data_IF_158852146254
#
_entry.id   IF_158852146254
#
_cell.length_a   1.000
_cell.length_b   1.000
_cell.length_c   1.000
_cell.angle_alpha   90.00
_cell.angle_beta   90.00
_cell.angle_gamma   90.00
#
_symmetry.space_group_name_H-M   'P 1'
#
loop_
_entity.id
_entity.type
_entity.pdbx_description
1 polymer ?
#
# COMPACT_ATOMS: atom_id res chain seq x y z
N UNK A 1 -25.15 37.57 -30.48
CA UNK A 1 -24.14 36.52 -30.74
C UNK A 1 -25.00 35.68 -31.61
N UNK A 2 -24.42 35.03 -32.61
CA UNK A 2 -25.07 33.76 -33.57
C UNK A 2 -24.44 32.48 -33.01
N UNK A 3 -25.83 31.63 -32.68
CA UNK A 3 -25.26 30.49 -32.13
C UNK A 3 -25.11 29.31 -33.08
N UNK A 4 -23.86 28.54 -32.61
CA UNK A 4 -23.92 27.67 -33.51
C UNK A 4 -24.49 26.32 -33.43
N UNK A 5 -25.29 25.89 -34.46
CA UNK A 5 -26.12 25.18 -34.95
C UNK A 5 -25.03 23.73 -34.99
N UNK A 6 -25.22 22.58 -34.83
CA UNK A 6 -24.92 21.12 -35.46
C UNK A 6 -24.75 21.16 -37.16
N UNK A 7 -25.33 21.70 -37.62
CA UNK A 7 -25.27 22.08 -39.42
C UNK A 7 -23.88 23.56 -39.99
N UNK A 8 -24.15 24.86 -39.06
CA UNK A 8 -23.27 25.28 -39.21
C UNK A 8 -22.06 25.26 -38.68
N UNK A 9 -21.96 24.22 -37.97
CA UNK A 9 -20.95 23.33 -37.18
C UNK A 9 -19.84 22.72 -38.82
N UNK A 10 -20.88 21.39 -38.80
CA UNK A 10 -20.54 21.05 -40.36
C UNK A 10 -20.06 22.11 -41.33
N UNK A 11 -21.11 22.95 -42.18
CA UNK A 11 -20.96 23.28 -42.67
C UNK A 11 -19.20 24.51 -42.72
N UNK A 12 -19.07 24.88 -41.48
CA UNK A 12 -17.81 25.34 -40.97
C UNK A 12 -16.24 24.35 -41.24
N UNK A 13 -16.56 23.19 -40.89
CA UNK A 13 -16.19 22.20 -41.30
C UNK A 13 -15.40 21.78 -42.77
N UNK A 14 -16.20 21.93 -43.47
CA UNK A 14 -16.19 21.61 -44.59
C UNK A 14 -15.96 22.88 -45.21
N UNK A 15 -15.79 24.12 -44.74
CA UNK A 15 -15.65 25.16 -45.58
C UNK A 15 -14.13 26.08 -45.01
N UNK A 16 -13.13 25.20 -45.18
CA UNK A 16 -12.01 25.36 -44.03
C UNK A 16 -11.38 26.56 -44.79
N UNK A 17 -11.25 27.07 -43.81
CA UNK A 17 -9.84 28.51 -44.01
C UNK A 17 -10.54 29.66 -44.16
N UNK A 18 -11.51 30.13 -44.43
CA UNK A 18 -11.49 31.42 -44.91
C UNK A 18 -12.76 32.23 -43.33
N UNK A 19 -12.59 31.58 -42.12
CA UNK A 19 -13.16 32.34 -41.35
C UNK A 19 -12.18 32.53 -40.31
N UNK A 20 -11.41 32.32 -40.43
CA UNK A 20 -9.95 32.88 -38.87
C UNK A 20 -9.77 34.54 -39.31
N UNK A 21 -10.24 34.87 -40.19
CA UNK A 21 -10.06 36.41 -40.19
C UNK A 21 -10.64 37.56 -39.55
N UNK A 22 -12.33 36.84 -39.65
CA UNK A 22 -13.46 37.81 -38.63
C UNK A 22 -13.44 37.49 -37.11
N UNK A 23 -12.70 37.73 -36.61
CA UNK A 23 -12.59 37.57 -34.89
C UNK A 23 -13.45 37.63 -34.31
N UNK A 24 -14.28 36.95 -34.26
CA UNK A 24 -15.39 36.35 -33.93
C UNK A 24 -15.65 34.89 -32.86
N UNK A 25 -14.95 35.25 -31.85
CA UNK A 25 -15.12 34.49 -31.10
C UNK A 25 -16.38 34.06 -30.54
N UNK A 26 -16.88 32.61 -31.12
CA UNK A 26 -18.11 32.45 -31.81
C UNK A 26 -18.14 31.06 -30.10
N UNK A 27 -19.44 31.89 -28.94
CA UNK A 27 -19.70 30.96 -27.68
C UNK A 27 -20.61 29.72 -28.42
N UNK A 28 -20.13 28.65 -27.17
CA UNK A 28 -21.16 27.86 -27.98
C UNK A 28 -22.66 28.32 -27.00
N UNK A 29 -23.77 27.70 -27.91
CA UNK A 29 -25.27 27.65 -27.01
C UNK A 29 -25.19 26.83 -26.03
N UNK A 30 -25.33 27.91 -25.15
CA UNK A 30 -25.71 27.33 -23.56
C UNK A 30 -27.10 26.66 -23.12
N UNK A 31 -27.65 27.14 -24.18
CA UNK A 31 -29.33 26.59 -24.05
C UNK A 31 -29.74 24.83 -23.66
N UNK A 32 -28.67 24.40 -24.09
CA UNK A 32 -28.27 22.89 -23.27
C UNK A 32 -28.45 22.63 -21.74
N UNK A 33 -29.97 22.20 -21.53
CA UNK A 33 -29.69 21.71 -20.37
C UNK A 33 -28.81 20.99 -19.82
N UNK A 34 -27.70 21.47 -19.19
CA UNK A 34 -26.89 20.08 -18.25
C UNK A 34 -27.64 19.23 -17.41
N UNK A 35 -27.34 17.97 -17.41
CA UNK A 35 -27.52 17.19 -16.17
C UNK A 35 -26.46 16.72 -15.51
N UNK A 36 -26.05 17.12 -14.63
CA UNK A 36 -25.10 16.81 -13.72
C UNK A 36 -25.40 15.63 -13.73
N UNK A 37 -24.40 14.30 -13.95
CA UNK A 37 -24.39 13.08 -12.98
C UNK A 37 -24.55 13.03 -11.68
N UNK A 38 -25.63 12.69 -10.87
CA UNK A 38 -26.23 12.43 -9.77
C UNK A 38 -27.47 13.28 -9.20
N UNK A 39 -28.30 14.06 -9.71
CA UNK A 39 -29.24 14.76 -9.52
C UNK A 39 -30.11 14.53 -10.31
N UNK A 40 -31.47 13.39 -9.89
CA UNK A 40 -32.44 13.26 -10.81
C UNK A 40 -32.39 12.65 -12.02
N UNK A 41 -31.29 11.75 -12.81
CA UNK A 41 -31.58 11.09 -13.76
C UNK A 41 -31.19 11.69 -14.80
N UNK A 42 -29.80 11.69 -15.45
CA UNK A 42 -29.36 11.05 -16.94
C UNK A 42 -28.17 10.28 -16.59
N UNK A 43 -27.56 9.44 -16.00
CA UNK A 43 -27.15 8.23 -17.27
C UNK A 43 -27.61 6.90 -16.83
N UNK A 44 -28.37 6.64 -18.27
CA UNK A 44 -29.22 6.11 -18.59
C UNK A 44 -28.79 4.70 -18.75
N UNK A 45 -27.08 4.65 -19.11
CA UNK A 45 -26.69 3.37 -18.76
C UNK A 45 -26.94 2.65 -18.07
N UNK A 46 -26.56 1.36 -18.02
CA UNK A 46 -26.30 0.59 -16.71
C UNK A 46 -25.30 0.84 -15.65
N UNK A 47 -25.30 1.12 -14.46
CA UNK A 47 -24.75 1.67 -13.50
C UNK A 47 -24.39 0.82 -12.29
N UNK A 48 -23.24 1.01 -11.47
CA UNK A 48 -23.07 0.60 -10.00
C UNK A 48 -23.39 1.47 -9.10
N UNK A 49 -25.11 1.30 -8.86
CA UNK A 49 -25.21 2.50 -7.64
C UNK A 49 -24.43 2.46 -6.25
N UNK A 50 -23.84 1.42 -5.76
CA UNK A 50 -23.44 1.07 -4.39
C UNK A 50 -22.35 1.87 -4.83
N UNK A 51 -21.27 1.48 -5.62
CA UNK A 51 -20.21 2.65 -5.84
C UNK A 51 -20.19 3.71 -6.35
N UNK A 52 -21.00 4.01 -6.82
CA UNK A 52 -21.60 5.02 -7.12
C UNK A 52 -21.82 6.04 -5.77
N UNK A 53 -22.07 6.01 -4.80
CA UNK A 53 -22.75 6.06 -3.58
C UNK A 53 -21.26 6.33 -2.70
N UNK A 54 -20.46 5.04 -2.74
CA UNK A 54 -19.26 5.69 -2.61
C UNK A 54 -18.00 6.40 -3.11
N UNK A 55 -18.26 6.99 -4.07
CA UNK A 55 -17.51 8.22 -4.97
C UNK A 55 -18.43 8.89 -5.33
N UNK A 56 -19.39 10.12 -4.50
CA UNK A 56 -19.92 11.28 -4.89
C UNK A 56 -18.95 12.35 -5.84
N UNK A 57 -17.92 12.32 -5.00
CA UNK A 57 -17.11 13.62 -5.90
C UNK A 57 -16.22 12.96 -7.28
N UNK A 58 -16.75 11.71 -7.69
CA UNK A 58 -16.16 11.30 -8.91
C UNK A 58 -17.11 11.10 -9.90
N UNK A 59 -18.56 10.79 -8.93
CA UNK A 59 -19.49 10.99 -9.87
C UNK A 59 -20.64 12.05 -10.65
N UNK A 60 -20.03 13.24 -9.51
CA UNK A 60 -20.46 14.62 -9.55
C UNK A 60 -19.04 15.73 -8.81
N UNK A 61 -18.16 15.65 -10.23
CA UNK A 61 -16.64 16.42 -9.58
C UNK A 61 -17.09 17.97 -9.19
N UNK A 62 -16.89 18.40 -8.52
CA UNK A 62 -16.25 19.43 -7.85
C UNK A 62 -16.59 20.77 -8.94
N UNK A 63 -16.54 21.75 -9.32
CA UNK A 63 -16.62 22.46 -10.40
C UNK A 63 -15.66 23.15 -10.92
N UNK A 64 -14.36 23.18 -9.86
CA UNK A 64 -12.90 23.17 -9.94
C UNK A 64 -12.45 22.23 -10.65
N UNK A 65 -12.23 21.48 -10.86
CA UNK A 65 -11.75 20.07 -11.50
C UNK A 65 -11.80 20.55 -12.78
N UNK A 66 -10.07 19.86 -13.17
CA UNK A 66 -9.91 20.38 -14.89
C UNK A 66 -8.71 19.36 -15.38
N UNK A 67 -9.05 19.22 -16.36
CA UNK A 67 -7.54 17.90 -17.26
C UNK A 67 -7.99 16.47 -16.86
N UNK A 68 -7.05 16.35 -17.66
CA UNK A 68 -6.63 14.50 -17.39
C UNK A 68 -5.32 14.18 -16.15
N UNK A 69 -5.87 13.21 -15.32
CA UNK A 69 -5.09 13.37 -14.10
C UNK A 69 -5.12 11.65 -13.93
N UNK A 70 -3.55 11.07 -13.43
CA UNK A 70 -4.27 9.40 -13.48
C UNK A 70 -4.94 8.98 -12.31
N UNK A 71 -5.35 7.67 -12.26
CA UNK A 71 -6.02 7.61 -11.01
C UNK A 71 -5.65 7.31 -9.77
N UNK A 72 -5.85 7.83 -8.81
CA UNK A 72 -5.15 7.91 -7.57
C UNK A 72 -5.66 7.01 -6.55
N UNK A 73 -6.86 6.20 -6.45
CA UNK A 73 -7.30 5.34 -5.67
C UNK A 73 -7.61 3.77 -6.06
N UNK A 74 -6.92 3.16 -5.24
CA UNK A 74 -7.37 1.39 -5.62
C UNK A 74 -7.89 1.08 -3.95
N UNK A 75 -9.48 0.12 -4.05
CA UNK A 75 -9.60 -0.36 -3.56
C UNK A 75 -8.87 -2.00 -3.03
N UNK A 76 -8.57 -2.31 -1.80
CA UNK A 76 -8.09 -3.27 -1.35
C UNK A 76 -8.93 -5.07 -1.02
N UNK A 77 -10.52 -4.32 -1.73
CA UNK A 77 -11.48 -5.25 -1.69
C UNK A 77 -11.42 -5.71 -2.93
N UNK A 78 -11.27 -4.70 -3.76
CA UNK A 78 -10.81 -5.55 -5.25
C UNK A 78 -9.54 -6.31 -5.87
N UNK A 79 -8.95 -6.04 -4.87
CA UNK A 79 -7.53 -7.11 -4.92
C UNK A 79 -7.80 -8.27 -4.88
N UNK A 80 -7.29 -9.66 -5.87
CA UNK A 80 -6.73 -10.76 -5.45
C UNK A 80 -6.68 -11.05 -3.97
N UNK A 81 -7.23 -12.17 -3.12
CA UNK A 81 -6.85 -12.91 -2.21
C UNK A 81 -6.34 -14.16 -2.05
N UNK A 82 -4.76 -14.58 -1.99
CA UNK A 82 -4.21 -15.71 -1.90
C UNK A 82 -4.71 -16.08 -0.39
N UNK A 83 -4.76 -17.32 -0.06
CA UNK A 83 -5.15 -17.68 0.93
C UNK A 83 -3.85 -19.13 1.47
N UNK A 84 -3.91 -18.88 2.54
CA UNK A 84 -2.80 -19.74 3.24
C UNK A 84 -3.37 -20.84 4.55
N UNK A 85 -3.21 -21.80 4.87
CA UNK A 85 -3.73 -22.10 5.93
C UNK A 85 -3.64 -21.66 7.23
N UNK A 86 -2.72 -20.58 7.45
CA UNK A 86 -2.51 -19.77 8.64
C UNK A 86 -3.32 -18.27 8.81
N UNK A 87 -3.78 -18.11 7.32
CA UNK A 87 -4.14 -16.84 6.99
C UNK A 87 -4.24 -16.66 5.57
N UNK A 88 -4.12 -15.05 5.14
CA UNK A 88 -4.60 -14.64 3.67
C UNK A 88 -3.59 -13.01 3.55
N UNK A 89 -3.40 -12.86 2.52
CA UNK A 89 -2.83 -11.79 2.07
C UNK A 89 -3.14 -11.46 0.90
N UNK A 90 -3.55 -9.93 0.32
CA UNK A 90 -3.70 -9.65 -0.95
C UNK A 90 -2.63 -7.89 -0.93
N UNK A 91 -2.52 -8.02 -2.02
CA UNK A 91 -1.74 -7.01 -2.84
C UNK A 91 -2.26 -5.65 -3.87
N UNK A 92 -1.75 -4.57 -3.13
CA UNK A 92 -2.08 -3.63 -4.26
C UNK A 92 -0.52 -2.47 -4.89
N UNK A 93 -0.46 -2.91 -6.11
CA UNK A 93 1.12 -2.91 -6.55
C UNK A 93 0.67 -1.66 -7.71
N UNK A 94 1.93 -1.35 -8.45
CA UNK A 94 1.86 -0.59 -9.43
C UNK A 94 0.84 -1.37 -11.15
N UNK A 95 0.82 -2.77 -10.67
CA UNK A 95 0.01 -3.13 -11.50
C UNK A 95 -1.44 -2.91 -11.22
N UNK A 96 -2.13 -2.36 -10.32
CA UNK A 96 -3.44 -2.04 -9.57
C UNK A 96 -3.82 -0.68 -9.57
N UNK A 97 -2.73 0.01 -9.62
CA UNK A 97 -2.22 1.62 -9.20
C UNK A 97 -1.17 2.21 -10.06
N UNK A 98 -0.95 2.50 -11.30
CA UNK A 98 -0.11 2.71 -11.76
C UNK A 98 0.58 3.82 -11.94
N UNK A 99 -0.10 4.66 -10.80
CA UNK A 99 0.89 5.99 -10.28
C UNK A 99 2.21 5.70 -9.04
N UNK A 100 1.57 4.63 -8.32
CA UNK A 100 2.12 4.51 -7.60
C UNK A 100 3.22 3.51 -7.89
N UNK A 101 4.56 4.38 -8.41
CA UNK A 101 5.94 3.41 -8.65
C UNK A 101 6.79 3.44 -7.42
N UNK A 102 6.82 3.86 -6.65
CA UNK A 102 7.70 3.89 -5.61
C UNK A 102 7.26 3.33 -4.55
N UNK A 103 5.99 2.93 -4.10
CA UNK A 103 5.26 2.16 -3.02
C UNK A 103 4.44 1.17 -3.59
N UNK A 104 4.54 -0.09 -3.08
CA UNK A 104 3.34 -0.86 -3.30
C UNK A 104 3.04 -1.73 -1.86
N UNK A 105 1.75 -1.77 -1.66
CA UNK A 105 0.96 -2.27 -0.20
C UNK A 105 0.09 -3.53 -0.32
N UNK A 106 0.45 -4.22 0.51
CA UNK A 106 -0.02 -5.36 0.76
C UNK A 106 -0.88 -5.44 2.45
N UNK A 107 -1.85 -6.14 2.46
CA UNK A 107 -2.70 -6.21 3.44
C UNK A 107 -2.23 -7.64 3.94
N UNK A 108 -2.47 -8.23 5.34
CA UNK A 108 -2.25 -9.72 5.44
C UNK A 108 -2.37 -9.78 6.74
N UNK A 109 -3.59 -10.93 7.11
CA UNK A 109 -4.12 -11.75 7.95
C UNK A 109 -3.07 -12.87 8.70
N UNK A 110 -2.83 -13.25 9.67
CA UNK A 110 -2.48 -14.10 10.14
C UNK A 110 -3.50 -14.22 11.01
N UNK A 111 -3.44 -15.83 11.36
CA UNK A 111 -4.60 -16.38 12.57
C UNK A 111 -3.81 -16.68 13.62
N UNK A 112 -4.15 -16.59 14.91
CA UNK A 112 -3.35 -17.03 16.36
C UNK A 112 -2.94 -18.44 16.04
N UNK A 113 -1.25 -18.15 15.89
CA UNK A 113 -0.64 -19.29 15.46
C UNK A 113 -0.21 -19.46 13.98
N UNK A 114 -0.77 -18.35 13.31
CA UNK A 114 -0.65 -18.47 11.46
C UNK A 114 0.98 -18.03 11.46
N UNK A 115 1.97 -18.74 11.10
CA UNK A 115 2.96 -17.95 10.11
C UNK A 115 3.33 -17.68 9.20
N UNK A 116 3.65 -16.18 8.82
CA UNK A 116 4.36 -15.98 7.51
C UNK A 116 5.67 -16.50 7.47
N UNK A 117 6.00 -17.14 6.52
CA UNK A 117 7.31 -17.95 6.51
C UNK A 117 8.85 -17.52 6.78
N UNK A 118 9.89 -17.72 7.20
CA UNK A 118 11.06 -17.34 7.06
C UNK A 118 11.32 -17.09 5.67
N UNK A 119 11.71 -15.28 5.21
CA UNK A 119 11.48 -14.96 4.17
C UNK A 119 12.55 -13.88 3.88
N UNK A 120 12.89 -13.75 3.09
CA UNK A 120 13.24 -12.26 2.61
C UNK A 120 12.96 -11.35 1.24
N UNK A 121 13.36 -10.74 1.07
CA UNK A 121 12.67 -9.48 -0.24
C UNK A 121 14.19 -8.34 -0.43
N UNK A 122 14.24 -7.89 -2.09
CA UNK A 122 15.22 -6.82 -1.93
C UNK A 122 14.68 -5.95 -2.27
N UNK A 123 13.28 -5.13 -1.57
CA UNK A 123 13.13 -4.32 -1.15
C UNK A 123 12.94 -4.18 0.34
N UNK A 124 12.68 -2.60 0.97
CA UNK A 124 12.21 -2.51 2.32
C UNK A 124 11.02 -2.74 3.07
N UNK A 125 10.46 -3.14 3.67
CA UNK A 125 9.83 -3.74 4.10
C UNK A 125 9.41 -2.62 5.30
N UNK A 126 8.24 -1.94 5.17
CA UNK A 126 7.88 -1.12 6.58
C UNK A 126 6.39 -1.39 6.76
N UNK A 127 5.79 -1.65 8.52
CA UNK A 127 4.56 -1.91 8.33
C UNK A 127 3.92 -1.65 9.51
N UNK A 128 2.40 -0.94 9.34
CA UNK A 128 1.72 -0.63 10.28
C UNK A 128 0.99 -2.11 11.02
N UNK A 129 0.33 -2.34 12.10
CA UNK A 129 0.01 -3.15 12.47
C UNK A 129 -1.77 -2.48 12.91
N UNK A 130 -2.39 -2.87 12.08
CA UNK A 130 -4.03 -2.80 12.05
C UNK A 130 -4.73 -3.65 13.05
N UNK A 131 -4.73 -4.47 13.59
CA UNK A 131 -5.56 -5.30 14.02
C UNK A 131 -4.30 -6.64 15.50
N UNK A 132 -5.06 -6.82 16.33
CA UNK A 132 -4.25 -7.75 17.50
C UNK A 132 -3.04 -7.69 17.32
N UNK A 133 -2.32 -8.95 17.58
CA UNK A 133 -0.76 -8.95 18.05
C UNK A 133 -0.01 -9.99 17.53
N UNK A 134 1.38 -9.78 17.00
CA UNK A 134 2.05 -10.40 16.04
C UNK A 134 3.26 -10.65 17.12
N UNK A 135 4.16 -11.74 17.01
CA UNK A 135 5.47 -12.02 17.34
C UNK A 135 6.64 -11.84 15.80
N UNK A 136 7.30 -11.06 15.80
CA UNK A 136 8.36 -10.87 14.40
C UNK A 136 9.79 -11.31 14.69
N UNK A 137 10.70 -12.14 14.29
CA UNK A 137 12.01 -12.22 14.56
C UNK A 137 12.80 -11.65 12.99
N UNK A 138 13.78 -11.14 13.37
CA UNK A 138 14.44 -11.03 12.27
C UNK A 138 16.01 -11.44 12.52
N UNK A 139 16.74 -11.29 11.29
CA UNK A 139 18.71 -11.36 11.54
C UNK A 139 19.12 -10.32 10.87
N UNK A 140 19.86 -9.77 11.60
CA UNK A 140 20.82 -8.63 10.84
C UNK A 140 22.07 -9.30 10.26
N UNK A 141 22.47 -8.00 9.37
CA UNK A 141 24.10 -8.51 8.93
C UNK A 141 24.88 -9.07 9.37
N UNK A 142 25.01 -9.34 10.56
CA UNK A 142 26.23 -9.39 11.50
C UNK A 142 25.97 -10.53 11.64
N UNK A 143 24.52 -11.29 11.88
CA UNK A 143 24.16 -12.56 12.26
C UNK A 143 23.72 -12.41 13.34
N UNK A 144 23.40 -11.09 13.80
CA UNK A 144 22.26 -11.03 15.53
C UNK A 144 21.20 -11.23 15.13
N UNK A 145 20.69 -11.79 16.19
CA UNK A 145 19.02 -12.49 16.24
C UNK A 145 18.18 -11.05 17.03
N UNK A 146 17.55 -10.84 16.73
CA UNK A 146 15.96 -10.15 16.76
C UNK A 146 14.67 -11.06 17.26
N UNK A 147 13.97 -10.51 17.99
CA UNK A 147 12.83 -10.90 18.82
C UNK A 147 12.07 -9.68 18.74
N UNK A 148 11.11 -9.93 18.85
CA UNK A 148 9.86 -9.13 19.79
C UNK A 148 7.94 -8.83 19.49
N UNK A 149 7.32 -8.87 20.20
CA UNK A 149 5.93 -8.45 20.27
C UNK A 149 5.53 -6.75 20.36
N UNK A 150 4.52 -7.06 18.84
CA UNK A 150 3.94 -5.69 18.17
C UNK A 150 2.78 -6.05 18.56
N UNK A 151 1.90 -4.87 18.75
CA UNK A 151 0.32 -4.78 19.17
C UNK A 151 -0.10 -3.54 17.96
N UNK A 152 -1.47 -3.80 17.88
CA UNK A 152 -2.26 -2.96 17.05
C UNK A 152 -1.85 -0.99 17.55
N UNK A 153 -0.89 -0.69 16.28
CA UNK A 153 -0.57 0.60 16.10
C UNK A 153 0.76 0.91 16.22
N UNK A 154 1.62 -0.37 16.53
CA UNK A 154 3.22 -0.37 16.27
C UNK A 154 3.47 -0.78 14.83
N UNK A 155 5.10 -0.52 14.60
CA UNK A 155 5.29 -0.48 13.74
C UNK A 155 6.34 -1.23 13.49
N UNK A 156 6.94 -2.11 12.37
CA UNK A 156 8.53 -2.22 12.32
C UNK A 156 9.15 -1.95 10.58
N UNK A 157 10.02 -2.28 10.58
CA UNK A 157 10.48 -1.60 9.27
C UNK A 157 12.32 -3.06 9.17
N UNK A 158 11.95 -3.66 8.19
CA UNK A 158 13.08 -4.76 7.72
C UNK A 158 13.73 -4.08 6.53
N UNK A 159 14.96 -3.37 6.89
CA UNK A 159 15.74 -3.20 5.71
C UNK A 159 16.10 -4.34 4.50
N UNK A 160 16.42 -3.81 3.10
CA UNK A 160 16.77 -4.84 2.21
C UNK A 160 17.49 -5.85 2.47
N UNK A 161 16.62 -6.70 2.27
CA UNK A 161 17.56 -8.54 2.14
C UNK A 161 17.47 -9.02 3.93
N UNK A 162 17.45 -8.28 4.91
CA UNK A 162 16.85 -8.55 6.43
C UNK A 162 15.98 -9.96 6.49
N UNK A 163 16.61 -11.30 6.24
CA UNK A 163 15.60 -11.99 6.51
C UNK A 163 15.11 -11.80 7.91
N UNK A 164 13.52 -12.56 8.17
CA UNK A 164 12.49 -11.91 8.70
C UNK A 164 11.03 -13.30 8.87
N UNK A 165 10.97 -13.62 9.69
CA UNK A 165 8.87 -14.17 9.83
C UNK A 165 8.17 -13.57 10.76
N UNK A 166 6.91 -13.52 10.61
CA UNK A 166 6.02 -12.60 11.48
C UNK A 166 4.84 -14.28 11.79
N UNK A 167 4.57 -13.68 12.89
CA UNK A 167 3.52 -15.02 13.80
C UNK A 167 2.56 -14.55 14.38
N UNK A 168 1.42 -14.78 14.01
CA UNK A 168 -0.35 -14.43 15.14
C UNK A 168 0.23 -14.90 16.21
N UNK A 169 -0.33 -13.69 17.14
CA UNK A 169 -0.08 -14.51 18.72
C UNK A 169 -1.92 -14.37 18.74
N UNK A 170 -2.22 -14.91 20.62
CA UNK A 170 -3.21 -15.29 20.77
C UNK A 170 -4.00 -13.69 20.89
N UNK A 171 -5.33 -13.85 21.60
CA UNK A 171 -6.10 -14.78 21.22
C UNK A 171 -6.69 -15.11 19.81
N UNK A 172 -6.91 -14.34 18.88
CA UNK A 172 -7.04 -13.87 17.70
C UNK A 172 -6.40 -14.41 16.56
N UNK A 173 -5.01 -13.26 16.47
CA UNK A 173 -3.75 -13.60 15.86
C UNK A 173 -3.27 -11.83 15.30
N UNK A 174 -3.64 -11.25 14.26
CA UNK A 174 -2.99 -10.03 13.55
C UNK A 174 -3.66 -10.27 12.39
N UNK A 175 -3.91 -8.49 11.98
CA UNK A 175 -4.20 -7.81 10.78
C UNK A 175 -3.13 -6.96 10.73
N UNK A 176 -2.29 -6.60 8.93
CA UNK A 176 -1.44 -5.41 8.97
C UNK A 176 -1.25 -4.60 7.88
N UNK A 177 -0.99 -3.74 7.69
CA UNK A 177 -0.28 -2.97 6.26
C UNK A 177 0.77 -3.16 5.85
N UNK A 178 1.45 -4.13 5.25
CA UNK A 178 3.51 -3.49 4.63
C UNK A 178 3.29 -2.72 3.41
N UNK A 179 3.85 -2.05 3.42
CA UNK A 179 4.53 -0.76 2.04
C UNK A 179 5.56 -1.35 1.93
N UNK A 180 6.12 -1.56 0.58
CA UNK A 180 7.50 -1.96 0.01
C UNK A 180 7.76 -1.11 -0.43
N UNK A 181 9.47 -0.40 -0.46
CA UNK A 181 9.82 0.84 -1.30
C UNK A 181 9.82 0.53 -2.45
N UNK A 182 9.01 -0.51 -3.47
CA UNK A 182 9.05 -0.85 -5.03
C UNK A 182 7.72 -1.02 -5.51
N UNK A 183 7.40 -0.02 -6.29
CA UNK A 183 5.79 -0.37 -6.93
C UNK A 183 5.36 -1.64 -7.48
N UNK A 184 6.95 -1.95 -8.03
CA UNK A 184 6.68 -3.24 -9.05
C UNK A 184 6.90 -4.79 -8.17
N UNK A 185 6.94 -4.54 -6.62
CA UNK A 185 6.78 -5.32 -5.94
C UNK A 185 6.04 -6.91 -6.19
N UNK A 186 6.19 -7.57 -5.67
CA UNK A 186 5.13 -8.91 -6.18
C UNK A 186 5.41 -9.85 -4.60
N UNK A 187 4.11 -9.83 -4.07
CA UNK A 187 4.57 -10.79 -2.75
C UNK A 187 4.36 -12.51 -2.96
N UNK A 188 4.41 -12.84 -4.40
CA UNK A 188 4.39 -14.10 -4.71
C UNK A 188 6.41 -14.31 -5.04
N UNK A 189 6.65 -12.85 -5.50
CA UNK A 189 8.23 -13.32 -5.57
C UNK A 189 9.22 -13.20 -4.37
N UNK A 190 8.50 -13.13 -2.99
CA UNK A 190 9.50 -13.23 -1.75
C UNK A 190 10.72 -14.60 -2.11
N UNK A 191 11.79 -14.28 -1.43
CA UNK A 191 12.74 -15.45 -1.27
C UNK A 191 12.34 -16.48 -0.18
N UNK A 192 11.45 -17.51 0.15
CA UNK A 192 10.88 -18.20 1.23
C UNK A 192 12.02 -19.74 1.37
N UNK A 193 12.35 -19.14 2.61
CA UNK A 193 13.52 -20.44 2.92
C UNK A 193 13.16 -22.13 2.72
N UNK A 194 11.70 -22.32 2.41
CA UNK A 194 11.35 -23.72 2.35
C UNK A 194 11.47 -23.73 0.57
N UNK A 195 11.22 -23.14 -0.22
CA UNK A 195 11.32 -22.67 -1.83
C UNK A 195 13.00 -22.93 -2.21
N UNK A 196 13.68 -22.42 -1.20
CA UNK A 196 15.41 -22.00 -1.70
C UNK A 196 16.02 -23.65 -1.29
N UNK A 197 15.43 -24.22 0.00
CA UNK A 197 16.22 -25.65 0.28
C UNK A 197 15.21 -26.43 -0.94
N UNK A 198 14.12 -26.27 -1.21
CA UNK A 198 13.68 -26.64 -2.63
C UNK A 198 14.49 -27.36 -4.08
N UNK A 199 15.31 -26.18 -3.66
CA UNK A 199 16.34 -26.07 -5.19
C UNK A 199 17.44 -25.87 -4.78
N UNK A 200 18.19 -26.51 -4.15
CA UNK A 200 19.33 -26.45 -3.52
C UNK A 200 19.07 -28.46 -3.89
N UNK A 201 20.44 -29.04 -4.31
CA UNK A 201 20.65 -30.80 -4.07
C UNK A 201 20.78 -31.22 -2.57
N UNK A 202 20.21 -32.07 -2.17
CA UNK A 202 20.28 -32.54 -0.88
C UNK A 202 21.58 -32.41 -0.71
N UNK A 203 22.57 -33.38 -1.77
CA UNK A 203 24.35 -33.64 -0.90
C UNK A 203 24.76 -32.03 -0.75
N UNK A 204 24.02 -30.82 -1.11
CA UNK A 204 24.94 -29.45 -0.76
C UNK A 204 24.39 -29.27 0.90
N UNK A 205 23.15 -29.37 0.96
CA UNK A 205 22.99 -28.75 2.34
C UNK A 205 23.29 -30.13 3.02
N UNK A 206 22.78 -31.21 2.91
CA UNK A 206 23.90 -32.17 3.61
C UNK A 206 25.12 -31.52 4.21
N UNK A 207 26.02 -31.18 3.29
CA UNK A 207 27.54 -30.98 3.24
C UNK A 207 27.52 -29.11 4.04
N UNK A 208 26.73 -28.45 3.76
CA UNK A 208 26.61 -27.10 4.39
C UNK A 208 26.61 -27.40 5.84
N UNK A 209 25.64 -28.01 6.20
CA UNK A 209 24.71 -28.46 7.72
C UNK A 209 25.44 -29.63 8.17
N UNK A 210 26.64 -30.34 7.57
CA UNK A 210 27.32 -31.12 7.96
C UNK A 210 26.59 -32.28 9.23
N UNK A 211 25.33 -33.00 8.08
CA UNK A 211 24.57 -33.88 8.28
C UNK A 211 24.21 -34.90 7.07
N UNK A 212 23.77 -36.15 7.23
CA UNK A 212 23.28 -37.24 6.27
C UNK A 212 22.68 -36.18 5.06
N UNK A 213 22.61 -36.75 4.16
CA UNK A 213 22.02 -36.45 2.60
C UNK A 213 20.49 -37.10 3.34
N UNK A 214 20.28 -38.03 3.94
CA UNK A 214 18.76 -38.81 4.37
C UNK A 214 17.99 -37.76 5.37
N UNK A 215 18.78 -36.27 6.05
CA UNK A 215 18.00 -35.45 6.80
C UNK A 215 17.14 -34.88 5.88
N UNK A 216 17.60 -34.32 4.48
CA UNK A 216 16.64 -33.42 3.66
C UNK A 216 15.64 -34.59 2.51
N UNK A 217 15.47 -36.20 3.30
CA UNK A 217 14.66 -36.95 2.15
C UNK A 217 13.11 -36.18 1.97
N UNK A 218 12.86 -35.68 3.05
CA UNK A 218 11.57 -34.78 3.02
C UNK A 218 11.27 -33.01 3.24
N UNK A 219 11.33 -32.15 2.31
CA UNK A 219 11.67 -31.39 2.48
C UNK A 219 10.05 -30.91 2.44
N UNK A 220 9.72 -29.87 2.98
CA UNK A 220 8.18 -29.17 2.88
C UNK A 220 7.69 -28.40 1.29
N UNK A 221 6.78 -28.39 0.92
CA UNK A 221 6.60 -27.85 -0.15
C UNK A 221 6.33 -26.38 -0.15
N UNK A 222 6.76 -25.43 -0.90
CA UNK A 222 6.84 -24.12 -0.60
C UNK A 222 5.02 -23.12 -0.70
N UNK A 223 4.27 -24.72 -1.51
CA UNK A 223 3.15 -23.51 -1.70
C UNK A 223 2.32 -23.88 -0.95
N UNK A 224 2.69 -24.93 0.11
CA UNK A 224 1.71 -25.07 2.04
C UNK A 224 2.58 -24.00 2.96
N UNK A 225 3.78 -23.65 2.58
CA UNK A 225 4.66 -23.22 3.81
C UNK A 225 4.76 -21.39 3.58
N UNK A 226 4.50 -20.97 2.71
CA UNK A 226 3.70 -19.39 2.27
C UNK A 226 3.72 -18.80 3.58
N UNK A 227 2.31 -19.17 3.71
CA UNK A 227 1.36 -19.00 5.21
C UNK A 227 0.49 -20.29 5.17
N UNK A 228 1.30 -20.61 6.83
CA UNK A 228 0.58 -21.73 7.02
C UNK A 228 0.35 -21.86 8.75
N UNK A 229 -0.51 -22.33 8.90
CA UNK A 229 -0.99 -22.59 10.54
C UNK A 229 0.07 -23.14 11.48
N UNK A 230 0.55 -22.62 12.75
CA UNK A 230 1.29 -23.55 13.46
C UNK A 230 0.79 -23.17 14.98
N UNK A 231 1.21 -23.55 16.14
CA UNK A 231 0.77 -23.11 17.58
C UNK A 231 1.23 -22.06 17.58
N UNK A 232 0.56 -21.27 18.61
CA UNK A 232 0.53 -19.73 18.99
C UNK A 232 2.35 -20.23 20.52
N UNK A 233 2.78 -19.29 19.86
CA UNK A 233 4.23 -19.18 20.55
C UNK A 233 4.17 -19.21 22.30
N UNK A 234 5.26 -19.63 22.97
CA UNK A 234 5.13 -19.07 24.24
C UNK A 234 5.44 -17.39 24.41
N UNK A 235 6.24 -17.75 26.00
CA UNK A 235 6.24 -16.27 26.33
C UNK A 235 7.41 -15.94 25.22
N UNK A 236 7.58 -14.31 25.16
CA UNK A 236 8.97 -14.27 24.06
C UNK A 236 10.17 -14.20 25.10
N UNK A 237 10.79 -14.56 26.28
CA UNK A 237 11.57 -15.18 27.08
C UNK A 237 12.50 -16.53 26.15
N UNK A 238 11.27 -17.27 26.12
CA UNK A 238 11.68 -18.58 25.53
C UNK A 238 12.19 -18.68 24.39
N UNK A 239 11.82 -17.45 23.56
CA UNK A 239 11.89 -17.47 22.38
C UNK A 239 13.72 -16.97 22.05
N UNK A 240 14.19 -17.07 23.16
CA UNK A 240 15.50 -16.09 23.11
C UNK A 240 17.10 -17.29 22.93
N UNK A 241 17.55 -16.95 21.34
CA UNK A 241 18.16 -18.42 21.07
C UNK A 241 19.98 -18.05 22.14
N UNK A 242 19.72 -19.53 22.24
CA UNK A 242 21.07 -19.94 23.57
C UNK A 242 22.35 -19.51 22.70
N UNK A 243 23.00 -18.86 22.77
CA UNK A 243 24.63 -18.74 22.75
C UNK A 243 24.46 -17.70 21.54
N UNK A 244 23.47 -16.96 20.52
CA UNK A 244 23.34 -16.46 19.78
C UNK A 244 23.43 -14.95 20.14
N UNK A 245 24.32 -14.04 19.57
CA UNK A 245 24.82 -12.69 19.60
C UNK A 245 23.05 -12.02 19.19
N UNK A 246 22.68 -11.34 20.64
CA UNK A 246 21.38 -10.30 19.83
C UNK A 246 21.95 -9.38 19.46
N UNK A 247 20.76 -8.88 18.39
CA UNK A 247 21.12 -7.88 17.23
C UNK A 247 20.84 -6.81 18.37
N UNK A 248 21.42 -5.35 17.93
CA UNK A 248 21.65 -4.11 18.47
C UNK A 248 20.47 -3.46 17.72
N UNK A 249 20.21 -3.77 16.62
CA UNK A 249 19.11 -2.95 15.38
C UNK A 249 17.94 -3.31 16.26
N UNK A 250 16.98 -2.15 16.28
CA UNK A 250 15.62 -2.27 16.79
C UNK A 250 15.13 -2.29 15.21
N UNK A 251 14.35 -3.09 14.74
CA UNK A 251 13.40 -2.94 13.88
C UNK A 251 11.91 -2.94 14.53
N UNK A 252 11.40 -2.62 15.48
CA UNK A 252 10.04 -2.04 15.42
C UNK A 252 10.13 -0.57 16.27
N UNK A 253 9.02 0.01 16.70
CA UNK A 253 8.61 1.22 16.73
C UNK A 253 7.12 1.16 17.47
N UNK A 254 7.03 1.67 18.63
CA UNK A 254 5.48 1.98 19.21
C UNK A 254 4.98 3.29 18.54
N UNK A 255 4.76 3.69 17.90
CA UNK A 255 4.22 5.13 17.16
C UNK A 255 3.29 5.64 17.63
N UNK A 256 1.76 4.57 18.42
CA UNK A 256 0.92 5.09 19.40
C UNK A 256 1.28 5.93 20.57
N UNK A 257 2.51 5.85 21.09
CA UNK A 257 3.37 6.05 22.23
C UNK A 257 4.26 7.17 22.14
N UNK A 258 3.92 7.66 20.74
CA UNK A 258 4.39 9.12 20.64
C UNK A 258 3.73 10.02 21.26
N UNK A 259 3.92 11.39 21.60
CA UNK A 259 3.46 12.60 21.66
C UNK A 259 2.79 13.26 20.31
N UNK A 260 1.52 12.83 20.20
CA UNK A 260 1.24 13.22 18.94
C UNK A 260 1.13 15.18 18.57
N UNK A 261 1.70 15.53 17.41
CA UNK A 261 1.31 16.98 17.25
C UNK A 261 -0.22 16.98 17.10
N UNK A 262 -0.82 18.46 17.83
CA UNK A 262 -2.32 18.81 17.83
C UNK A 262 -2.50 19.70 17.19
N UNK A 263 -3.42 19.63 16.22
CA UNK A 263 -3.84 20.97 15.57
C UNK A 263 -5.49 20.93 15.72
N UNK A 264 -6.13 22.13 15.26
CA UNK A 264 -7.84 22.51 15.74
C UNK A 264 -8.20 21.44 15.29
N UNK A 265 -7.89 20.19 13.96
CA UNK A 265 -8.73 19.46 13.22
C UNK A 265 -8.46 17.76 13.86
N UNK A 266 -7.48 17.87 14.29
CA UNK A 266 -6.97 16.36 15.08
C UNK A 266 -5.69 16.24 15.48
N UNK A 267 -4.90 15.21 15.08
CA UNK A 267 -3.54 15.02 15.24
C UNK A 267 -3.07 14.08 14.44
N UNK A 268 -1.11 13.89 14.60
CA UNK A 268 -0.25 13.72 13.24
C UNK A 268 0.54 13.19 14.59
N UNK A 269 0.83 11.51 14.39
CA UNK A 269 2.19 11.40 14.60
C UNK A 269 3.11 10.74 13.73
N UNK A 270 4.15 10.98 13.54
CA UNK A 270 5.05 11.26 12.53
C UNK A 270 6.50 9.81 13.12
N UNK A 271 6.79 9.68 11.63
CA UNK A 271 7.76 7.97 12.29
C UNK A 271 8.96 8.54 11.02
N UNK A 272 9.55 8.42 11.25
CA UNK A 272 10.96 8.47 9.87
C UNK A 272 12.05 8.11 10.88
N UNK A 273 13.23 8.05 9.50
CA UNK A 273 14.89 8.13 10.31
C UNK A 273 15.49 8.72 11.69
N UNK A 274 14.64 10.29 11.41
CA UNK A 274 15.11 10.87 13.26
C UNK A 274 14.76 9.88 14.49
N UNK A 275 13.44 9.34 14.58
CA UNK A 275 12.97 8.69 15.75
C UNK A 275 12.52 6.74 15.74
N UNK A 276 12.87 6.37 14.48
CA UNK A 276 12.76 4.87 14.01
C UNK A 276 14.14 4.84 13.52
N UNK A 277 15.71 4.88 13.97
CA UNK A 277 16.58 4.84 12.92
C UNK A 277 17.16 4.02 11.40
N UNK A 278 15.86 2.54 12.27
CA UNK A 278 16.29 1.71 10.83
C UNK A 278 15.60 1.66 9.73
N UNK A 279 14.71 2.72 9.70
CA UNK A 279 13.52 3.14 8.67
C UNK A 279 14.37 3.82 7.81
N UNK A 280 14.82 3.46 7.19
CA UNK A 280 15.88 4.57 5.76
C UNK A 280 14.92 4.76 5.13
N UNK A 281 14.74 4.32 4.16
CA UNK A 281 13.66 4.27 2.73
C UNK A 281 12.07 5.02 2.99
N UNK A 282 11.50 4.86 4.06
CA UNK A 282 9.99 4.91 4.02
C UNK A 282 10.43 6.11 5.51
N UNK A 283 9.06 7.11 5.05
CA UNK A 283 9.11 7.86 6.74
C UNK A 283 7.20 7.87 6.45
N UNK A 284 6.55 7.81 7.62
CA UNK A 284 5.14 7.93 7.62
C UNK A 284 4.71 8.62 8.39
N UNK A 285 3.32 8.62 8.12
CA UNK A 285 2.34 9.88 9.24
C UNK A 285 1.14 9.31 9.38
N UNK A 286 1.01 8.80 10.91
CA UNK A 286 -0.86 8.32 11.63
C UNK A 286 -1.60 9.82 11.86
N UNK A 287 -2.28 10.06 11.01
CA UNK A 287 -3.29 11.38 10.45
C UNK A 287 -4.39 11.10 11.04
N UNK A 288 -5.23 11.65 11.91
CA UNK A 288 -6.38 11.31 12.54
C UNK A 288 -7.03 12.59 12.60
N UNK A 289 -7.92 12.69 11.87
CA UNK A 289 -8.91 14.35 11.46
C UNK A 289 -10.49 13.95 12.19
N UNK A 290 -10.40 14.67 12.43
CA UNK A 290 -11.90 14.63 13.51
C UNK A 290 -12.85 15.37 12.40
N UNK A 291 -14.48 15.11 12.50
CA UNK A 291 -15.41 15.18 11.63
C UNK A 291 -15.72 16.66 11.86
N UNK A 292 -15.61 17.28 10.25
CA UNK A 292 -15.61 18.44 10.41
C UNK A 292 -14.33 19.35 9.88
N UNK A 293 -12.92 18.33 10.57
CA UNK A 293 -11.36 18.66 10.21
C UNK A 293 -11.38 18.47 8.70
N UNK A 294 -9.99 19.29 8.78
CA UNK A 294 -9.24 19.55 7.43
C UNK A 294 -7.58 18.90 7.42
N UNK A 295 -7.68 18.34 6.74
CA UNK A 295 -5.81 17.85 6.44
C UNK A 295 -5.49 19.10 5.56
N UNK A 296 -4.68 20.27 6.09
CA UNK A 296 -4.67 21.48 5.89
C UNK A 296 -3.89 21.51 4.17
N UNK A 297 -4.28 22.49 2.90
CA UNK A 297 -3.29 22.81 1.90
C UNK A 297 -2.22 22.68 1.91
N UNK A 298 -1.39 21.71 1.54
CA UNK A 298 -0.16 21.35 1.60
C UNK A 298 0.49 20.25 0.16
N UNK A 299 2.09 20.55 0.55
CA UNK A 299 2.64 19.94 -0.44
C UNK A 299 3.67 18.57 -0.09
N UNK A 300 4.34 17.99 -0.71
CA UNK A 300 5.68 17.11 0.35
C UNK A 300 6.90 18.00 -1.18
N UNK A 301 8.00 18.32 -0.43
CA UNK A 301 9.04 18.53 -1.32
C UNK A 301 9.92 17.87 -1.76
N UNK A 302 9.83 16.43 -1.33
CA UNK A 302 11.07 15.75 -1.10
C UNK A 302 10.42 14.46 -1.84
N UNK A 303 9.33 14.04 -2.16
CA UNK A 303 9.02 12.54 -2.72
C UNK A 303 7.30 12.42 -2.63
N UNK A 304 7.19 11.73 -3.45
CA UNK A 304 5.54 11.34 -4.08
C UNK A 304 4.62 10.78 -2.21
N UNK A 305 3.85 10.88 -2.08
CA UNK A 305 2.60 10.29 -1.00
C UNK A 305 2.20 8.89 -1.30
N UNK A 306 2.15 8.36 -0.56
CA UNK A 306 1.01 6.74 -0.82
C UNK A 306 0.20 6.87 0.47
N UNK A 307 -1.17 6.84 0.19
CA UNK A 307 -1.77 6.52 1.68
C UNK A 307 -2.77 5.57 1.32
N UNK A 308 -2.69 4.73 3.10
CA UNK A 308 -3.61 4.03 3.03
C UNK A 308 -4.99 4.73 4.30
N UNK A 309 -6.13 4.55 3.90
CA UNK A 309 -6.80 4.54 5.06
C UNK A 309 -7.93 3.72 5.79
N UNK A 310 -7.08 3.70 6.98
CA UNK A 310 -7.53 3.03 8.26
C UNK A 310 -9.03 2.58 8.28
N UNK A 311 -9.62 4.26 8.76
CA UNK A 311 -11.26 3.83 8.87
C UNK A 311 -11.72 5.79 8.35
N UNK A 312 -13.12 5.62 8.45
CA UNK A 312 -13.59 6.68 8.22
C UNK A 312 -14.06 6.66 6.71
N UNK A 313 -14.30 7.89 6.29
CA UNK A 313 -14.47 8.50 4.69
C UNK A 313 -13.79 10.22 4.62
N UNK A 314 -13.65 10.62 3.47
CA UNK A 314 -12.95 11.58 3.27
C UNK A 314 -12.84 11.85 1.62
N UNK A 315 -12.80 13.19 1.37
CA UNK A 315 -12.29 13.43 0.00
C UNK A 315 -10.94 14.00 -0.02
N UNK A 316 -10.11 13.74 -1.30
CA UNK A 316 -9.14 14.34 -1.88
C UNK A 316 -8.46 15.19 -3.18
N UNK A 317 -8.25 16.55 -3.02
CA UNK A 317 -8.45 17.08 -4.82
C UNK A 317 -7.05 17.19 -4.38
N UNK A 318 -6.23 16.28 -5.85
CA UNK A 318 -4.99 16.82 -6.44
C UNK A 318 -4.92 17.59 -7.19
N UNK A 319 -3.63 18.82 -7.36
CA UNK A 319 -3.45 20.11 -8.12
C UNK A 319 -2.40 18.72 -9.17
N UNK A 320 -2.62 19.12 -10.26
CA UNK A 320 -1.11 18.47 -11.24
C UNK A 320 -0.94 19.60 -12.17
N UNK A 321 0.13 20.18 -12.05
CA UNK A 321 0.78 21.36 -13.25
C UNK A 321 1.30 20.58 -14.41
N UNK A 322 0.00 20.28 -15.09
CA UNK A 322 1.12 20.08 -16.74
C UNK A 322 1.37 20.95 -17.48
N UNK A 323 3.20 20.61 -16.89
CA UNK A 323 3.94 22.15 -17.63
C UNK A 323 3.18 21.67 -19.36
N UNK A 324 2.30 21.97 -20.70
CA UNK A 324 2.13 22.00 -21.52
C UNK A 324 3.41 22.85 -22.39
N UNK A 325 4.48 21.66 -23.17
CA UNK A 325 5.64 22.42 -23.83
C UNK A 325 6.28 20.76 -23.89
N UNK A 326 6.79 20.31 -24.80
CA UNK A 326 7.39 20.62 -25.91
C UNK A 326 7.88 22.18 -25.63
N UNK A 327 8.92 21.69 -24.90
CA UNK A 327 10.46 21.85 -25.76
C UNK A 327 11.46 21.94 -24.79
N UNK A 328 12.75 21.31 -25.60
CA UNK A 328 14.28 20.42 -24.18
C UNK A 328 14.93 21.63 -23.62
#
# INVERSE_FOLDING_TARGET
>A
MKTLTRRHFMAFAAGGTVALAAGQAMAHDNGVKTFPAGSRGRDPGPHDPIREAESPDIVNPPVTDSGTLPNLRFSFSDAHVRKGSGGWTRQVTQRELGVSTTIAGVDMRLNAGGIRELHWHKEGEWAYMTYGNARITAFDASGGWFVDDIAAGDLWYFPPGIPHSIQGLGPDGCEFLLAFDDGNFDEDSTFLLSDWFRHIPPEILAKNFRVPVSSFSHLPSPDDEYIFAGNVPGSLESDSIKGGVKSKIRFTHKMLAQDPVRAPGGTVRITDSSNFPVSKTIAAALVEIEPGGLRELHWHPNNDEWQYYLEGEGRMGGLCIIRSGKDF
#
